data_IF_721734440369
#
_entry.id   IF_721734440369
#
_cell.length_a   1.000
_cell.length_b   1.000
_cell.length_c   1.000
_cell.angle_alpha   90.00
_cell.angle_beta   90.00
_cell.angle_gamma   90.00
#
_symmetry.space_group_name_H-M   'P 1'
#
loop_
_entity.id
_entity.type
_entity.pdbx_description
1 polymer ?
#
# COMPACT_ATOMS: atom_id res chain seq x y z
N UNK A 1 2.89 -18.93 -10.96
CA UNK A 1 1.92 -18.48 -12.02
C UNK A 1 0.78 -18.28 -11.87
N UNK A 2 -0.05 -17.91 -10.89
CA UNK A 2 -1.55 -17.32 -10.81
C UNK A 2 -1.32 -16.32 -10.91
N UNK A 3 -0.29 -15.32 -9.72
CA UNK A 3 -0.23 -13.62 -9.90
C UNK A 3 0.34 -13.32 -11.24
N UNK A 4 1.00 -13.79 -12.52
CA UNK A 4 1.00 -13.74 -13.61
C UNK A 4 -0.65 -13.67 -14.82
N UNK A 5 -0.62 -14.29 -14.31
CA UNK A 5 -2.46 -14.64 -14.92
C UNK A 5 -3.58 -13.62 -14.20
N UNK A 6 -3.46 -13.64 -13.24
CA UNK A 6 -4.25 -12.09 -12.63
C UNK A 6 -3.65 -11.28 -13.22
N UNK A 7 -2.55 -10.47 -13.32
CA UNK A 7 -1.92 -9.25 -13.67
C UNK A 7 -2.13 -9.25 -15.09
N UNK A 8 -1.94 -10.41 -15.92
CA UNK A 8 -2.40 -10.47 -17.31
C UNK A 8 -3.84 -9.91 -17.95
N UNK A 9 -4.81 -10.92 -16.96
CA UNK A 9 -6.26 -10.60 -17.07
C UNK A 9 -6.55 -9.17 -16.77
N UNK A 10 -6.08 -8.52 -15.58
CA UNK A 10 -6.56 -7.17 -15.50
C UNK A 10 -6.42 -6.58 -16.62
N UNK A 11 -4.72 -6.73 -17.07
CA UNK A 11 -4.24 -5.36 -17.83
C UNK A 11 -5.21 -5.77 -19.28
N UNK A 12 -5.46 -7.11 -19.55
CA UNK A 12 -6.65 -7.30 -20.62
C UNK A 12 -8.09 -6.07 -20.81
N UNK A 13 -8.69 -6.47 -19.14
CA UNK A 13 -9.91 -5.39 -19.01
C UNK A 13 -9.56 -4.02 -18.82
N UNK A 14 -8.12 -3.66 -18.31
CA UNK A 14 -7.60 -2.06 -18.49
C UNK A 14 -7.85 -1.75 -19.99
N UNK A 15 -7.25 -2.84 -20.86
CA UNK A 15 -6.76 -2.52 -22.60
C UNK A 15 -8.64 -1.56 -23.14
N UNK A 16 -9.26 -2.97 -22.94
CA UNK A 16 -10.76 -2.86 -23.23
C UNK A 16 -11.77 -1.55 -22.62
N UNK A 17 -10.80 -1.05 -21.68
CA UNK A 17 -11.07 0.20 -20.89
C UNK A 17 -10.39 1.26 -21.53
N UNK A 18 -9.82 1.06 -22.52
CA UNK A 18 -8.47 2.46 -22.90
C UNK A 18 -7.31 3.17 -21.94
N UNK A 19 -7.71 1.96 -20.70
CA UNK A 19 -6.63 1.89 -20.09
C UNK A 19 -5.56 1.44 -20.09
N UNK A 20 -4.32 1.98 -19.17
CA UNK A 20 -2.99 0.97 -19.24
C UNK A 20 -2.55 0.57 -17.21
N UNK A 21 -2.02 0.01 -17.09
CA UNK A 21 -0.97 -0.69 -15.86
C UNK A 21 -0.51 0.75 -15.31
N UNK A 22 0.30 1.02 -15.90
CA UNK A 22 1.11 2.20 -15.67
C UNK A 22 0.54 3.60 -15.25
N UNK A 23 -0.87 4.02 -16.49
CA UNK A 23 -1.28 4.99 -16.33
C UNK A 23 -2.45 5.26 -15.44
N UNK A 24 -3.48 4.07 -15.36
CA UNK A 24 -4.36 4.54 -14.88
C UNK A 24 -4.46 3.50 -13.46
N UNK A 25 -3.71 2.68 -12.94
CA UNK A 25 -3.87 1.97 -11.70
C UNK A 25 -2.79 2.24 -10.94
N UNK A 26 -3.87 2.71 -9.69
CA UNK A 26 -3.59 3.92 -8.57
C UNK A 26 -3.10 2.78 -7.68
N UNK A 27 -3.58 1.28 -7.22
CA UNK A 27 -3.51 0.75 -5.71
C UNK A 27 -4.22 -0.34 -5.81
N UNK A 28 -2.97 -1.70 -5.51
CA UNK A 28 -3.75 -3.02 -5.27
C UNK A 28 -3.05 -3.40 -4.20
N UNK A 29 -4.60 -4.32 -3.80
CA UNK A 29 -4.10 -5.23 -2.63
C UNK A 29 -4.49 -6.63 -3.16
N UNK A 30 -3.10 -7.28 -2.70
CA UNK A 30 -2.14 -8.58 -2.84
C UNK A 30 -2.62 -9.75 -1.94
N UNK A 31 -3.57 -10.79 -2.05
CA UNK A 31 -3.51 -10.84 -0.78
C UNK A 31 -2.89 -12.42 -1.29
N UNK A 32 -2.40 -12.89 -0.17
CA UNK A 32 -1.19 -14.42 -0.47
C UNK A 32 -1.73 -15.51 0.46
N UNK A 33 -2.24 -16.97 0.33
CA UNK A 33 -2.27 -17.44 1.52
C UNK A 33 -1.21 -18.03 1.56
N UNK A 34 -0.95 -18.65 2.85
CA UNK A 34 0.49 -18.88 3.69
C UNK A 34 1.47 -17.78 2.90
N UNK A 35 1.55 -16.65 3.32
CA UNK A 35 2.55 -15.56 2.90
C UNK A 35 3.65 -15.85 2.92
N UNK A 36 4.30 -16.17 4.10
CA UNK A 36 5.06 -16.79 4.51
C UNK A 36 6.29 -17.52 3.53
N UNK A 37 5.52 -18.51 2.74
CA UNK A 37 6.29 -19.40 1.37
C UNK A 37 5.80 -18.73 0.52
N UNK A 38 4.71 -17.87 -0.26
CA UNK A 38 4.47 -17.84 -0.71
C UNK A 38 4.80 -16.16 -1.77
N UNK A 39 4.62 -15.18 -0.68
CA UNK A 39 5.05 -14.02 -1.31
C UNK A 39 6.51 -14.12 -2.30
N UNK A 40 7.53 -14.60 -2.03
CA UNK A 40 8.59 -14.58 -2.84
C UNK A 40 8.28 -14.81 -4.40
N UNK A 41 7.33 -15.60 -4.72
CA UNK A 41 6.71 -16.06 -5.75
C UNK A 41 5.68 -14.72 -6.40
N UNK A 42 4.84 -14.46 -5.46
CA UNK A 42 4.37 -13.04 -5.75
C UNK A 42 5.51 -11.67 -6.77
N UNK A 43 6.51 -11.42 -5.50
CA UNK A 43 7.38 -10.27 -5.92
C UNK A 43 7.67 -10.42 -6.85
N UNK A 44 8.48 -12.12 -7.63
CA UNK A 44 9.15 -11.93 -8.92
C UNK A 44 8.28 -12.17 -9.83
N UNK A 45 7.15 -12.69 -9.75
CA UNK A 45 6.00 -12.96 -10.69
C UNK A 45 5.62 -11.31 -11.08
N UNK A 46 5.71 -10.42 -10.29
CA UNK A 46 5.16 -8.53 -10.12
C UNK A 46 6.61 -7.72 -10.90
N UNK A 47 7.67 -8.12 -10.32
CA UNK A 47 8.58 -7.70 -11.03
C UNK A 47 8.77 -7.80 -12.78
N UNK A 48 8.46 -8.84 -13.04
CA UNK A 48 8.32 -9.46 -14.42
C UNK A 48 7.59 -8.55 -14.83
N UNK A 49 6.41 -9.05 -14.80
CA UNK A 49 5.07 -7.96 -15.28
C UNK A 49 4.91 -6.62 -15.88
N UNK A 50 5.34 -6.38 -14.05
CA UNK A 50 5.80 -4.68 -14.51
C UNK A 50 7.18 -4.21 -15.03
N UNK A 51 7.48 -4.47 -15.54
CA UNK A 51 8.90 -4.74 -16.47
C UNK A 51 8.37 -4.53 -17.73
N UNK A 52 7.37 -5.42 -18.59
CA UNK A 52 7.00 -5.41 -19.95
C UNK A 52 5.78 -4.49 -19.64
N UNK A 53 5.26 -3.43 -18.46
CA UNK A 53 4.39 -2.51 -18.48
C UNK A 53 4.73 -0.84 -18.27
N UNK A 54 6.50 -1.20 -18.37
CA UNK A 54 6.97 0.86 -17.93
C UNK A 54 6.95 1.00 -16.62
N UNK A 55 6.74 -0.19 -15.79
CA UNK A 55 6.86 0.54 -14.49
C UNK A 55 8.24 -0.17 -13.55
N UNK A 56 9.25 0.17 -13.89
CA UNK A 56 10.61 0.31 -13.75
C UNK A 56 10.89 1.36 -12.49
N UNK A 57 12.32 1.22 -11.61
CA UNK A 57 12.79 2.08 -10.92
C UNK A 57 13.30 3.52 -11.66
N UNK A 58 12.93 3.31 -13.12
CA UNK A 58 13.41 5.22 -13.55
C UNK A 58 12.17 5.37 -13.80
N UNK A 59 11.11 4.93 -13.99
CA UNK A 59 9.67 5.40 -14.20
C UNK A 59 9.09 5.24 -12.36
N UNK A 60 8.00 4.37 -11.94
CA UNK A 60 7.06 4.24 -11.41
C UNK A 60 7.05 2.84 -11.10
N UNK A 61 6.08 2.91 -9.53
CA UNK A 61 5.32 1.31 -9.40
C UNK A 61 3.96 2.10 -8.92
N UNK A 62 3.45 0.58 -8.46
CA UNK A 62 2.07 1.30 -8.23
C UNK A 62 1.77 1.25 -6.26
N UNK A 63 1.23 1.87 -5.93
CA UNK A 63 1.10 1.93 -4.34
C UNK A 63 0.35 0.28 -4.11
N UNK A 64 0.64 -0.17 -3.66
CA UNK A 64 0.16 -1.69 -2.92
C UNK A 64 0.47 -2.16 -1.29
N UNK A 65 -0.21 -3.29 -1.34
CA UNK A 65 -0.35 -4.01 -0.07
C UNK A 65 0.09 -5.68 -0.65
N UNK A 66 0.44 -6.49 0.15
CA UNK A 66 0.62 -7.55 0.37
C UNK A 66 0.52 -8.41 1.70
N UNK A 67 -0.58 -8.76 1.87
CA UNK A 67 -0.72 -9.55 3.01
C UNK A 67 -1.04 -11.18 3.11
N UNK A 68 -1.28 -11.73 3.77
CA UNK A 68 -1.85 -13.08 4.36
C UNK A 68 -3.55 -12.82 4.05
N UNK A 69 -3.79 -13.60 3.05
CA UNK A 69 -5.33 -14.09 2.48
C UNK A 69 -5.75 -14.55 2.10
N UNK A 70 -7.06 -15.26 1.58
CA UNK A 70 -7.07 -16.71 2.12
C UNK A 70 -8.80 -16.50 0.69
N UNK A 71 -8.75 -17.81 -0.01
CA UNK A 71 -9.89 -17.84 -1.17
C UNK A 71 -10.69 -19.22 -0.53
N UNK A 72 -11.82 -18.92 -0.68
CA UNK A 72 -12.76 -20.69 -0.47
C UNK A 72 -12.09 -21.36 -1.13
N UNK A 73 -11.44 -21.43 -2.43
CA UNK A 73 -11.07 -22.86 -3.09
C UNK A 73 -9.26 -22.69 -3.06
N UNK A 74 -8.99 -23.84 -1.91
CA UNK A 74 -7.80 -24.10 -1.39
C UNK A 74 -6.48 -24.18 -2.68
N UNK A 75 -6.82 -24.01 -3.84
CA UNK A 75 -5.79 -24.04 -4.79
C UNK A 75 -5.81 -22.97 -5.49
N UNK A 76 -6.62 -21.76 -4.71
CA UNK A 76 -6.08 -20.70 -5.15
C UNK A 76 -5.33 -19.86 -4.07
N UNK A 77 -4.18 -19.40 -4.36
CA UNK A 77 -2.82 -19.56 -3.16
C UNK A 77 -2.60 -17.52 -3.33
N UNK A 78 -3.10 -17.00 -4.70
CA UNK A 78 -2.93 -15.47 -4.82
C UNK A 78 -4.81 -14.80 -5.55
N UNK A 79 -5.17 -13.65 -4.70
CA UNK A 79 -6.01 -12.72 -5.49
C UNK A 79 -5.50 -11.44 -5.10
N UNK A 80 -6.43 -10.10 -6.35
CA UNK A 80 -5.69 -9.12 -5.96
C UNK A 80 -7.31 -8.34 -6.41
N UNK A 81 -7.59 -7.31 -5.00
CA UNK A 81 -8.01 -5.94 -5.77
C UNK A 81 -7.50 -5.37 -6.33
N UNK A 82 -8.23 -4.12 -7.56
CA UNK A 82 -7.58 -3.36 -7.41
C UNK A 82 -8.16 -1.85 -7.54
N UNK A 83 -7.68 -0.09 -7.96
CA UNK A 83 -8.09 1.05 -8.19
C UNK A 83 -7.38 0.87 -9.33
N UNK A 84 -8.31 1.36 -10.18
CA UNK A 84 -7.77 2.67 -11.74
C UNK A 84 -9.05 3.09 -11.44
N UNK A 85 -8.28 4.65 -12.30
CA UNK A 85 -9.26 5.75 -13.14
C UNK A 85 -8.97 6.00 -14.19
N UNK A 86 -10.10 6.06 -15.08
CA UNK A 86 -9.58 6.23 -16.60
C UNK A 86 -9.94 7.88 -16.61
N UNK A 87 -9.29 8.70 -17.72
CA UNK A 87 -8.90 9.99 -17.92
C UNK A 87 -8.15 10.80 -17.17
N UNK A 88 -7.11 10.15 -16.64
CA UNK A 88 -5.80 10.73 -15.75
C UNK A 88 -4.78 11.39 -16.56
N UNK A 89 -4.67 12.77 -16.34
CA UNK A 89 -4.00 13.46 -17.11
C UNK A 89 -2.42 13.33 -16.49
N UNK A 90 -1.06 14.15 -17.25
CA UNK A 90 -0.30 14.11 -16.74
C UNK A 90 0.00 15.10 -15.84
N UNK A 91 0.66 14.94 -15.10
CA UNK A 91 1.06 15.56 -13.42
C UNK A 91 -0.22 15.59 -12.35
N UNK A 92 -1.45 14.78 -12.67
CA UNK A 92 -2.40 14.32 -11.84
C UNK A 92 -2.01 13.70 -10.47
N UNK A 93 -0.76 13.09 -10.79
CA UNK A 93 -0.51 11.82 -9.98
C UNK A 93 0.90 11.71 -9.01
N UNK A 94 1.21 11.97 -8.09
CA UNK A 94 2.18 12.36 -7.68
C UNK A 94 2.31 11.13 -6.21
N UNK A 95 3.97 10.29 -6.67
CA UNK A 95 4.08 9.33 -5.64
C UNK A 95 4.63 9.98 -4.63
N UNK A 96 4.70 9.14 -3.40
CA UNK A 96 5.21 9.30 -2.27
C UNK A 96 6.21 8.63 -1.77
N UNK A 97 7.30 9.27 -0.97
CA UNK A 97 8.49 8.34 -0.74
C UNK A 97 8.85 8.18 0.43
N UNK A 98 9.00 9.56 1.25
CA UNK A 98 9.36 9.69 2.46
C UNK A 98 10.85 9.53 3.09
N UNK A 99 11.67 9.77 2.39
CA UNK A 99 13.37 9.33 2.09
C UNK A 99 14.00 9.83 3.57
N UNK A 100 13.40 10.43 4.35
CA UNK A 100 14.24 10.68 5.74
C UNK A 100 13.79 9.40 6.96
N UNK A 101 12.34 8.78 6.43
CA UNK A 101 12.28 7.64 7.18
C UNK A 101 11.89 5.89 6.69
N UNK A 102 11.92 6.36 5.15
CA UNK A 102 12.09 5.21 4.65
C UNK A 102 13.09 5.03 3.47
N UNK A 103 13.03 3.63 2.91
CA UNK A 103 13.81 3.77 1.88
C UNK A 103 13.13 3.30 0.47
N UNK A 104 13.55 3.07 -0.63
CA UNK A 104 12.90 2.92 -1.83
C UNK A 104 12.66 1.60 -1.65
N UNK A 105 11.21 1.28 -2.08
CA UNK A 105 11.13 -0.57 -2.16
C UNK A 105 12.00 -1.16 -3.04
N UNK A 106 12.66 -1.09 -4.38
CA UNK A 106 13.02 -1.31 -4.97
C UNK A 106 14.86 -1.84 -4.44
N UNK A 107 15.21 -1.46 -3.51
CA UNK A 107 16.67 -1.53 -2.74
C UNK A 107 16.75 -2.85 -1.93
N UNK A 108 15.09 -3.02 -1.74
CA UNK A 108 14.89 -4.79 -1.22
C UNK A 108 14.33 -5.35 -2.14
N UNK A 109 13.99 -5.08 -3.26
CA UNK A 109 14.02 -5.93 -4.31
C UNK A 109 12.44 -6.38 -4.80
N UNK A 110 11.99 -5.57 -3.88
CA UNK A 110 10.24 -5.54 -4.34
C UNK A 110 9.38 -4.02 -5.33
N UNK A 111 8.57 -4.16 -5.91
CA UNK A 111 8.32 -3.30 -6.73
C UNK A 111 6.93 -2.70 -6.25
N UNK A 112 6.56 -1.57 -5.61
CA UNK A 112 5.83 -0.81 -5.08
C UNK A 112 5.64 0.15 -4.77
N UNK A 113 5.18 1.61 -5.07
CA UNK A 113 5.11 2.53 -3.94
C UNK A 113 5.05 2.93 -2.63
N UNK A 114 5.79 3.63 -1.95
CA UNK A 114 4.97 3.79 -0.47
C UNK A 114 3.56 4.35 -0.54
N UNK A 115 3.96 5.19 -1.68
CA UNK A 115 2.29 5.83 -1.45
C UNK A 115 1.96 6.84 -2.66
N UNK A 116 0.75 7.18 -3.35
CA UNK A 116 0.10 7.68 -4.53
C UNK A 116 -0.81 8.63 -3.95
N UNK A 117 -0.69 10.32 -4.51
CA UNK A 117 -1.52 10.95 -4.87
C UNK A 117 -2.10 11.18 -5.58
N UNK A 118 -3.34 11.36 -5.75
CA UNK A 118 -4.02 12.05 -7.36
C UNK A 118 -4.41 13.02 -6.68
N UNK A 119 -4.87 14.16 -7.50
CA UNK A 119 -5.33 15.56 -7.46
C UNK A 119 -6.66 15.74 -8.67
N UNK A 120 -7.49 16.18 -7.99
CA UNK A 120 -9.01 16.11 -8.83
C UNK A 120 -9.07 17.67 -8.60
N UNK A 121 -10.35 18.19 -9.62
CA UNK A 121 -10.07 19.68 -9.39
C UNK A 121 -10.45 20.03 -8.11
N UNK A 122 -11.19 18.98 -7.44
CA UNK A 122 -11.79 19.61 -6.14
C UNK A 122 -11.56 18.93 -5.03
N UNK A 123 -10.78 17.90 -4.85
CA UNK A 123 -9.96 17.11 -4.34
C UNK A 123 -8.78 16.72 -4.22
N UNK A 124 -7.79 16.05 -3.44
CA UNK A 124 -7.02 14.99 -3.68
C UNK A 124 -7.54 13.71 -2.97
N UNK A 125 -6.76 12.90 -3.39
CA UNK A 125 -6.88 11.39 -2.78
C UNK A 125 -5.33 10.93 -2.59
N UNK A 126 -5.05 10.22 -1.63
CA UNK A 126 -3.82 10.03 -0.96
C UNK A 126 -4.15 8.19 -0.26
N UNK A 127 -2.95 7.28 -1.05
CA UNK A 127 -3.16 6.21 -1.42
C UNK A 127 -2.01 5.81 -0.15
N UNK A 128 -2.03 5.18 0.75
CA UNK A 128 -0.79 4.57 1.68
C UNK A 128 -1.00 3.17 1.59
N UNK A 129 0.30 2.51 1.39
CA UNK A 129 0.85 1.61 0.59
C UNK A 129 0.93 1.02 2.16
N UNK A 130 0.61 -0.52 2.55
CA UNK A 130 1.31 -1.06 3.73
C UNK A 130 2.52 -0.60 4.14
N UNK A 131 2.70 -0.14 5.15
CA UNK A 131 3.61 0.45 6.24
C UNK A 131 3.91 -0.08 7.04
N UNK A 132 5.26 -0.66 7.29
CA UNK A 132 5.27 -1.33 8.78
C UNK A 132 6.69 -0.26 9.29
N UNK A 133 6.72 -0.87 10.90
CA UNK A 133 8.14 -0.73 11.48
C UNK A 133 9.68 -0.24 10.90
N UNK A 134 10.14 0.22 10.27
CA UNK A 134 11.15 0.38 9.57
C UNK A 134 11.70 1.68 9.78
N UNK A 135 13.53 1.75 9.42
CA UNK A 135 13.88 3.10 9.10
C UNK A 135 14.29 3.48 7.56
N UNK A 136 14.99 4.51 7.45
CA UNK A 136 15.45 4.38 5.80
C UNK A 136 16.53 4.09 5.49
N UNK A 137 16.78 2.82 5.89
CA UNK A 137 17.97 2.02 5.04
C UNK A 137 16.97 0.55 5.30
N UNK A 138 15.21 0.12 5.77
CA UNK A 138 14.35 -0.80 5.38
C UNK A 138 15.09 -1.63 6.42
N UNK A 139 15.85 -1.63 7.55
CA UNK A 139 15.94 -2.59 8.63
C UNK A 139 14.65 -1.94 9.98
N UNK A 140 14.15 -3.43 10.18
CA UNK A 140 13.59 -3.60 10.80
C UNK A 140 13.69 -2.48 12.22
N UNK A 141 13.14 -1.95 12.99
CA UNK A 141 13.09 -0.65 13.93
C UNK A 141 12.05 -1.62 14.87
N UNK A 142 12.58 -1.74 16.53
CA UNK A 142 11.74 -1.99 18.02
C UNK A 142 11.28 -3.66 17.67
N UNK A 143 12.25 -4.47 16.94
CA UNK A 143 11.80 -6.16 16.94
C UNK A 143 11.61 -6.75 18.28
N UNK A 144 10.01 -7.35 18.03
CA UNK A 144 9.54 -7.85 18.93
C UNK A 144 8.86 -7.22 19.83
N UNK A 145 8.79 -5.92 20.03
CA UNK A 145 7.89 -4.95 20.57
C UNK A 145 6.56 -4.06 19.64
N UNK A 146 5.63 -4.77 19.74
CA UNK A 146 4.57 -4.73 19.02
C UNK A 146 4.12 -2.81 18.82
N UNK A 147 4.12 -2.63 20.64
CA UNK A 147 3.71 -1.06 20.55
C UNK A 147 4.67 0.12 20.08
N UNK A 148 6.21 -0.42 19.66
CA UNK A 148 6.88 0.23 19.51
C UNK A 148 6.93 0.17 18.02
N UNK A 149 6.28 -0.68 17.48
CA UNK A 149 6.29 -1.05 16.18
C UNK A 149 5.12 -0.31 15.68
N UNK A 150 3.97 -0.36 16.56
CA UNK A 150 2.69 0.37 16.17
C UNK A 150 3.38 2.20 16.17
N UNK A 151 4.06 2.41 17.15
CA UNK A 151 4.57 4.11 17.32
C UNK A 151 5.43 4.31 15.67
N UNK A 152 5.88 3.70 15.33
CA UNK A 152 7.03 4.43 14.30
C UNK A 152 6.54 4.03 13.11
N UNK A 153 5.26 3.20 12.95
CA UNK A 153 4.53 2.54 11.90
C UNK A 153 3.48 3.68 11.84
N UNK A 154 3.44 4.38 12.52
CA UNK A 154 2.22 5.88 12.12
C UNK A 154 3.36 6.60 12.09
N UNK A 155 4.40 7.00 12.51
CA UNK A 155 5.55 8.12 12.34
C UNK A 155 5.84 8.33 10.42
N UNK A 156 5.93 6.83 10.37
CA UNK A 156 6.56 6.80 8.88
C UNK A 156 5.36 6.91 7.95
N UNK A 157 4.05 6.57 8.30
CA UNK A 157 3.01 6.96 7.27
C UNK A 157 2.33 8.71 7.78
N UNK A 158 2.51 9.22 8.81
CA UNK A 158 2.73 10.81 9.07
C UNK A 158 3.39 11.65 7.99
N UNK A 159 4.73 10.85 7.75
CA UNK A 159 6.00 11.29 6.86
C UNK A 159 5.19 11.38 5.77
N UNK A 160 4.81 9.94 5.28
CA UNK A 160 4.28 10.08 3.75
C UNK A 160 2.93 11.41 3.22
N UNK A 161 2.17 11.10 4.53
CA UNK A 161 0.99 11.86 4.53
C UNK A 161 1.06 13.61 4.27
N UNK A 162 2.46 13.83 4.97
CA UNK A 162 2.95 15.31 4.58
C UNK A 162 3.25 15.67 3.38
N UNK A 163 4.30 14.26 3.24
CA UNK A 163 4.60 14.75 1.34
C UNK A 163 3.19 14.79 0.45
N UNK A 164 1.94 14.62 0.77
CA UNK A 164 1.01 14.84 0.20
C UNK A 164 0.22 16.04 0.60
N UNK A 165 0.69 17.02 1.69
CA UNK A 165 0.02 17.88 2.31
C UNK A 165 -1.11 17.37 2.92
N UNK A 166 -1.18 16.04 3.49
CA UNK A 166 -2.22 15.88 4.37
C UNK A 166 -1.47 15.44 6.10
N UNK A 167 -2.30 14.83 6.78
CA UNK A 167 -2.26 14.95 8.51
C UNK A 167 -3.04 13.48 8.61
N UNK A 168 -2.75 12.61 9.80
CA UNK A 168 -3.71 11.72 10.11
C UNK A 168 -5.16 12.21 9.99
N UNK A 169 -5.83 13.35 10.10
CA UNK A 169 -6.97 13.83 10.62
C UNK A 169 -7.64 13.28 9.25
N UNK A 170 -6.66 13.84 8.44
CA UNK A 170 -7.49 13.37 6.37
C UNK A 170 -7.35 12.31 6.46
N UNK A 171 -7.38 11.15 6.70
CA UNK A 171 -7.62 9.62 6.93
C UNK A 171 -9.14 9.36 7.04
N UNK A 172 -9.71 8.15 5.60
CA UNK A 172 -10.64 8.42 5.86
C UNK A 172 -11.16 6.95 6.09
N UNK A 173 -9.90 5.99 5.71
CA UNK A 173 -9.95 4.54 6.26
C UNK A 173 -8.93 4.32 6.36
N UNK A 174 -8.58 3.32 7.66
CA UNK A 174 -7.30 2.73 7.90
C UNK A 174 -7.26 0.95 7.96
N UNK A 175 -6.60 0.36 7.62
CA UNK A 175 -6.76 -1.10 8.14
C UNK A 175 -5.03 -0.91 8.47
N UNK A 176 -5.55 -2.20 9.78
CA UNK A 176 -4.34 -2.41 10.69
C UNK A 176 -4.20 -3.83 10.66
N UNK A 177 -3.11 -4.09 9.99
CA UNK A 177 -2.90 -5.36 10.02
C UNK A 177 -2.03 -6.18 11.63
N UNK A 178 -2.19 -7.19 11.85
CA UNK A 178 -1.55 -7.56 13.16
C UNK A 178 -1.14 -9.54 12.91
N UNK A 179 -0.15 -9.42 13.27
CA UNK A 179 0.55 -11.12 12.58
C UNK A 179 0.01 -12.29 13.66
N UNK A 180 -0.18 -11.67 15.20
CA UNK A 180 -1.13 -12.33 15.77
C UNK A 180 -2.01 -11.92 16.91
N UNK A 181 -2.81 -12.34 17.17
CA UNK A 181 -4.33 -12.65 17.87
C UNK A 181 -3.88 -11.69 19.11
N UNK A 182 -2.54 -12.16 19.67
CA UNK A 182 -2.53 -12.27 21.38
C UNK A 182 -2.15 -10.55 21.66
N UNK A 183 -1.54 -9.78 19.79
CA UNK A 183 -1.50 -8.64 19.86
C UNK A 183 -2.65 -7.29 19.88
N UNK A 184 -3.78 -7.99 19.78
CA UNK A 184 -4.72 -7.00 18.82
C UNK A 184 -5.31 -6.05 20.97
N UNK A 185 -5.47 -6.61 21.62
CA UNK A 185 -5.72 -5.82 22.41
C UNK A 185 -4.30 -4.85 22.74
N UNK A 186 -3.43 -4.85 22.60
CA UNK A 186 -2.20 -3.89 22.98
C UNK A 186 -2.29 -3.43 22.14
N UNK A 187 -2.43 -3.35 20.86
CA UNK A 187 -2.41 -2.40 19.48
C UNK A 187 -3.71 -1.24 19.38
N UNK A 188 -4.58 -2.26 19.99
CA UNK A 188 -6.31 -1.52 19.83
C UNK A 188 -6.02 -0.46 20.99
N UNK A 189 -5.58 -0.70 22.06
CA UNK A 189 -5.30 0.21 23.30
C UNK A 189 -4.17 1.83 22.95
N UNK A 190 -3.25 1.00 22.45
CA UNK A 190 -2.17 2.15 21.85
C UNK A 190 -2.92 3.12 20.81
N UNK A 191 -3.88 3.03 19.76
CA UNK A 191 -4.24 3.79 18.47
C UNK A 191 -6.02 4.35 19.32
N UNK A 192 -6.35 3.55 20.24
CA UNK A 192 -7.54 4.42 20.88
C UNK A 192 -6.75 5.57 21.91
N UNK A 193 -5.69 5.72 22.60
CA UNK A 193 -5.17 6.50 23.73
C UNK A 193 -4.30 7.57 22.65
N UNK A 194 -3.63 7.48 21.73
CA UNK A 194 -2.66 8.65 21.22
C UNK A 194 -3.80 8.81 20.08
N UNK A 195 -4.31 7.65 19.03
CA UNK A 195 -5.02 8.51 17.80
C UNK A 195 -6.29 8.26 17.96
N UNK A 196 -7.52 8.81 18.99
CA UNK A 196 -8.83 8.44 19.19
C UNK A 196 -9.35 8.82 17.83
N UNK A 197 -9.17 9.73 16.73
CA UNK A 197 -9.79 10.15 16.31
C UNK A 197 -9.83 9.47 14.65
N UNK A 198 -8.80 8.79 14.57
CA UNK A 198 -8.19 7.44 13.50
C UNK A 198 -9.47 6.75 13.22
N UNK A 199 -9.74 6.56 12.07
CA UNK A 199 -11.20 5.96 11.35
C UNK A 199 -10.40 4.61 11.29
N UNK A 200 -9.98 3.05 11.86
CA UNK A 200 -9.45 1.81 11.52
C UNK A 200 -10.30 0.71 12.11
N UNK A 201 -9.99 -0.57 11.70
CA UNK A 201 -9.95 -1.41 11.84
C UNK A 201 -8.76 -2.40 12.04
N UNK A 202 -8.83 -3.55 13.42
CA UNK A 202 -7.59 -4.48 13.40
C UNK A 202 -8.02 -5.87 12.59
N UNK A 203 -7.52 -6.04 11.78
CA UNK A 203 -7.41 -7.67 11.38
C UNK A 203 -5.96 -8.73 11.41
N UNK A 204 -6.70 -10.04 11.58
CA UNK A 204 -5.49 -10.91 12.01
C UNK A 204 -4.99 -11.06 10.54
N UNK A 205 -4.28 -10.94 9.69
CA UNK A 205 -3.42 -10.95 8.49
C UNK A 205 -1.87 -10.83 8.35
N UNK A 206 -1.35 -11.78 8.47
CA UNK A 206 0.08 -11.61 8.66
C UNK A 206 0.86 -10.81 7.61
N UNK A 207 1.69 -10.24 7.87
CA UNK A 207 2.07 -9.62 6.96
C UNK A 207 3.71 -10.23 6.47
N UNK A 208 4.06 -9.33 4.92
CA UNK A 208 4.96 -10.63 4.31
C UNK A 208 6.36 -10.65 4.87
N UNK A 209 6.96 -9.72 6.07
CA UNK A 209 8.20 -10.33 6.59
C UNK A 209 7.61 -10.77 8.08
N UNK A 210 8.39 -11.45 8.52
CA UNK A 210 7.91 -12.39 9.98
C UNK A 210 8.41 -11.47 11.02
N UNK A 211 9.56 -10.31 11.17
CA UNK A 211 9.84 -9.30 11.83
C UNK A 211 8.82 -8.08 12.17
N UNK A 212 8.06 -8.20 11.15
CA UNK A 212 7.12 -7.35 11.08
C UNK A 212 5.77 -7.64 12.01
N UNK A 213 5.52 -7.20 13.01
CA UNK A 213 4.40 -7.67 14.07
C UNK A 213 3.01 -6.80 13.51
N UNK A 214 3.04 -5.81 13.06
CA UNK A 214 2.19 -4.93 12.74
C UNK A 214 2.23 -3.73 11.63
N UNK A 215 1.12 -3.87 10.64
CA UNK A 215 1.59 -2.47 9.59
C UNK A 215 0.11 -2.36 9.38
N UNK A 216 0.12 -0.94 8.56
CA UNK A 216 -1.00 -0.08 8.42
C UNK A 216 -1.07 0.59 6.72
N UNK A 217 -2.36 0.31 6.41
CA UNK A 217 -2.63 0.72 5.19
C UNK A 217 -3.94 2.02 5.32
N UNK A 218 -3.71 3.25 4.84
CA UNK A 218 -4.97 3.76 4.78
C UNK A 218 -4.78 4.56 3.35
N UNK A 219 -6.13 5.49 3.47
CA UNK A 219 -7.07 6.26 2.23
C UNK A 219 -6.96 7.46 3.24
N UNK A 220 -6.51 8.47 2.47
CA UNK A 220 -6.71 9.79 3.25
C UNK A 220 -7.17 10.49 1.45
N UNK A 221 -8.47 11.98 2.41
CA UNK A 221 -8.98 12.83 1.55
C UNK A 221 -8.60 13.87 1.90
N UNK A 222 -8.02 15.36 1.11
CA UNK A 222 -8.42 15.86 1.36
C UNK A 222 -8.72 17.32 0.50
N UNK A 223 -9.22 18.72 0.92
CA UNK A 223 -10.39 19.63 0.13
C UNK A 223 -8.59 20.04 -0.89
N UNK A 224 -7.80 19.71 -1.10
CA UNK A 224 -6.61 20.25 -2.21
C UNK A 224 -7.04 19.66 -3.37
N UNK A 225 -7.74 20.59 -4.21
CA UNK A 225 -8.17 20.54 -5.48
C UNK A 225 -6.92 20.79 -6.30
N UNK A 226 -7.15 20.91 -7.93
CA UNK A 226 -6.16 21.76 -8.89
C UNK A 226 -7.47 22.15 -9.88
N UNK A 227 -7.68 22.82 -10.30
CA UNK A 227 -8.99 23.38 -11.42
C UNK A 227 -8.58 22.70 -12.59
N UNK A 228 -6.97 22.37 -12.71
CA UNK A 228 -6.54 22.16 -14.29
C UNK A 228 -7.30 20.82 -14.40
N UNK A 229 -7.60 19.66 -13.22
CA UNK A 229 -8.38 18.70 -13.65
C UNK A 229 -9.73 18.83 -13.22
N UNK A 230 -10.40 17.65 -13.86
CA UNK A 230 -11.52 17.49 -13.72
C UNK A 230 -11.86 16.79 -12.09
N UNK A 231 -13.16 17.80 -11.76
CA UNK A 231 -13.60 16.92 -10.44
C UNK A 231 -13.46 15.89 -10.74
N UNK A 232 -13.77 15.09 -9.34
CA UNK A 232 -13.89 13.32 -9.11
C UNK A 232 -15.47 13.03 -9.11
#
# INVERSE_FOLDING_TARGET
YQTRLIFRDYILQLTEANCTLAANCLRTWIFVQNVDVNYLGVVKARKEVFATQNLTEETHFIASTGIEGRYFDPMVFVTMDTYAVSGICPGQIRYLYAPEHLNRTYEYGVTFERGTAVTYGDRRHVFISGTASIDRYGEIVHAGDVIKQTSRMIENIEALLKEADATLNDIMQAVIYIRDTADYARVKRYIDEHHPSLPYIIVRAPVCRTGWLVEMECTAVTAKGDERFAAL
#
